data_IF_808085153401
#
_entry.id   IF_808085153401
#
_cell.length_a   1.000
_cell.length_b   1.000
_cell.length_c   1.000
_cell.angle_alpha   90.00
_cell.angle_beta   90.00
_cell.angle_gamma   90.00
#
_symmetry.space_group_name_H-M   'P 1'
#
loop_
_entity.id
_entity.type
_entity.pdbx_description
1 polymer ?
#
# COMPACT_ATOMS: atom_id res chain seq x y z
N UNK A 1 32.45 -40.10 90.61
CA UNK A 1 31.06 -39.51 90.40
C UNK A 1 31.07 -38.68 88.98
N UNK A 2 30.69 -39.37 87.67
CA UNK A 2 30.28 -38.98 86.49
C UNK A 2 29.04 -38.16 86.15
N UNK A 3 28.85 -37.22 86.09
CA UNK A 3 27.71 -36.03 85.52
C UNK A 3 27.52 -36.31 84.08
N UNK A 4 26.69 -36.63 83.65
CA UNK A 4 25.58 -37.21 82.16
C UNK A 4 25.39 -35.58 82.18
N UNK A 5 25.72 -35.02 81.05
CA UNK A 5 25.46 -33.61 80.63
C UNK A 5 24.09 -34.12 78.92
N UNK A 6 22.87 -34.35 79.14
CA UNK A 6 21.65 -34.48 78.29
C UNK A 6 22.08 -32.98 77.40
N UNK A 7 21.96 -33.39 75.78
CA UNK A 7 22.22 -32.61 74.87
C UNK A 7 20.64 -32.71 74.06
N UNK A 8 19.79 -31.22 74.63
CA UNK A 8 18.72 -31.49 73.67
C UNK A 8 18.66 -30.97 72.20
N UNK A 9 18.78 -31.43 71.49
CA UNK A 9 18.58 -31.55 69.91
C UNK A 9 17.54 -30.42 69.59
N UNK A 10 17.78 -29.11 68.99
CA UNK A 10 16.80 -28.30 68.28
C UNK A 10 17.23 -28.72 66.45
N UNK A 11 15.54 -29.71 66.32
CA UNK A 11 15.33 -29.77 65.18
C UNK A 11 15.39 -28.14 64.16
N UNK A 12 15.80 -27.77 63.53
CA UNK A 12 15.61 -26.84 62.60
C UNK A 12 14.98 -27.61 61.08
N UNK A 13 13.46 -27.33 60.64
CA UNK A 13 13.55 -27.63 59.97
C UNK A 13 13.40 -26.44 58.68
N UNK A 14 14.15 -26.75 57.77
CA UNK A 14 14.47 -25.51 56.98
C UNK A 14 13.68 -26.06 55.82
N UNK A 15 12.57 -25.25 55.73
CA UNK A 15 11.06 -25.50 54.61
C UNK A 15 11.80 -24.78 53.40
N UNK A 16 12.54 -25.32 52.59
CA UNK A 16 12.75 -24.62 51.32
C UNK A 16 11.66 -24.34 50.62
N UNK A 17 10.95 -23.19 50.40
CA UNK A 17 10.37 -22.38 49.84
C UNK A 17 10.79 -22.79 47.92
N UNK A 18 10.12 -23.58 47.41
CA UNK A 18 10.53 -23.89 45.45
C UNK A 18 9.32 -22.87 45.14
N UNK A 19 10.37 -21.80 45.14
CA UNK A 19 9.42 -20.46 44.40
C UNK A 19 9.34 -20.69 42.85
N UNK A 20 8.38 -21.78 42.63
CA UNK A 20 8.29 -21.71 40.93
C UNK A 20 8.40 -20.65 40.42
N UNK A 21 9.63 -19.87 39.26
CA UNK A 21 9.31 -18.75 38.08
C UNK A 21 8.61 -19.24 37.34
N UNK A 22 7.26 -19.27 36.96
CA UNK A 22 7.03 -19.57 35.72
C UNK A 22 7.49 -18.48 34.82
N UNK A 23 8.44 -18.95 33.87
CA UNK A 23 8.86 -17.76 33.17
C UNK A 23 7.98 -18.42 31.86
N UNK A 24 7.21 -17.43 31.83
CA UNK A 24 6.29 -17.42 30.39
C UNK A 24 6.93 -17.63 28.85
N UNK A 25 7.03 -18.60 28.54
CA UNK A 25 7.58 -18.27 27.27
C UNK A 25 7.14 -17.25 26.04
N UNK A 26 7.79 -16.51 26.20
CA UNK A 26 7.45 -15.49 25.12
C UNK A 26 7.71 -16.50 23.83
N UNK A 27 6.40 -16.86 22.71
CA UNK A 27 6.81 -17.71 21.66
C UNK A 27 7.71 -16.85 20.75
N UNK A 28 9.34 -17.25 20.50
CA UNK A 28 9.74 -15.92 19.27
C UNK A 28 9.01 -16.22 18.26
N UNK A 29 8.95 -14.79 17.65
CA UNK A 29 8.29 -14.99 15.83
C UNK A 29 9.05 -15.53 15.67
N UNK A 30 8.84 -15.82 14.66
CA UNK A 30 9.18 -16.97 13.42
C UNK A 30 8.79 -15.81 11.85
N UNK A 31 10.33 -15.64 11.70
CA UNK A 31 10.55 -14.38 10.45
C UNK A 31 10.06 -15.46 9.03
N UNK A 32 10.27 -16.77 8.77
CA UNK A 32 9.98 -17.23 7.91
C UNK A 32 8.93 -17.68 7.79
N UNK A 33 8.42 -18.00 8.93
CA UNK A 33 6.61 -18.17 8.77
C UNK A 33 6.06 -17.04 8.46
N UNK A 34 6.33 -15.40 8.86
CA UNK A 34 5.60 -14.64 8.09
C UNK A 34 5.40 -14.08 6.94
N UNK A 35 7.30 -14.64 6.85
CA UNK A 35 7.23 -14.36 5.19
C UNK A 35 6.79 -15.29 4.17
N UNK A 36 6.88 -16.70 4.45
CA UNK A 36 5.50 -17.64 3.99
C UNK A 36 4.15 -17.10 4.00
N UNK A 37 3.62 -16.49 5.12
CA UNK A 37 2.41 -15.95 5.15
C UNK A 37 2.17 -14.42 4.75
N UNK A 38 2.84 -13.87 4.55
CA UNK A 38 2.86 -12.59 3.81
C UNK A 38 3.04 -12.53 2.46
N UNK A 39 3.96 -13.51 1.71
CA UNK A 39 3.84 -13.99 0.20
C UNK A 39 2.41 -14.24 -0.39
N UNK A 40 1.50 -14.96 0.73
CA UNK A 40 0.42 -15.96 -0.23
C UNK A 40 -0.53 -15.16 0.12
N UNK A 41 -0.66 -14.52 1.64
CA UNK A 41 -2.03 -13.76 1.88
C UNK A 41 -1.88 -11.72 1.39
N UNK A 42 -0.22 -11.49 1.76
CA UNK A 42 -0.78 -10.15 1.21
C UNK A 42 0.08 -9.45 0.31
N UNK A 43 1.28 -10.24 -0.53
CA UNK A 43 1.59 -9.67 -1.41
C UNK A 43 0.74 -9.35 -2.46
N UNK A 44 0.00 -10.16 -2.86
CA UNK A 44 -1.18 -9.02 -3.90
C UNK A 44 -1.29 -7.53 -4.06
N UNK A 45 -1.90 -7.39 -3.08
CA UNK A 45 -1.75 -5.80 -2.73
C UNK A 45 -0.53 -5.36 -2.36
N UNK A 46 0.22 -5.72 -1.55
CA UNK A 46 1.51 -4.73 -0.81
C UNK A 46 3.42 -5.27 -1.60
N UNK A 47 2.78 -6.29 -2.51
CA UNK A 47 4.21 -6.79 -3.46
C UNK A 47 4.90 -7.52 -2.63
N UNK A 48 5.70 -8.76 -3.29
CA UNK A 48 6.39 -9.66 -3.04
C UNK A 48 7.64 -9.25 -1.16
N UNK A 49 8.08 -8.23 -1.61
CA UNK A 49 8.69 -7.62 -0.57
C UNK A 49 8.51 -6.41 0.22
N UNK A 50 6.95 -6.43 -0.15
CA UNK A 50 6.13 -5.37 0.72
C UNK A 50 6.47 -3.68 0.10
N UNK A 51 7.33 -4.04 -0.85
CA UNK A 51 7.56 -2.10 -1.94
C UNK A 51 6.20 -1.78 -2.35
N UNK A 52 4.93 -2.48 -1.92
CA UNK A 52 3.90 -1.49 -2.67
C UNK A 52 3.38 -1.99 -3.81
N UNK A 53 1.77 -2.26 -3.97
CA UNK A 53 1.60 -2.20 -5.73
C UNK A 53 0.14 -1.70 -5.40
N UNK A 54 -1.13 -2.38 -5.45
CA UNK A 54 -2.85 -1.48 -5.09
C UNK A 54 -2.63 -1.14 -3.44
N UNK A 55 -1.97 -1.82 -2.36
CA UNK A 55 -1.56 -1.25 -1.02
C UNK A 55 -0.21 -0.59 -1.09
N UNK A 56 -0.25 0.19 -0.03
CA UNK A 56 1.49 1.07 0.13
C UNK A 56 2.13 0.28 0.58
N UNK A 57 3.26 0.82 0.11
CA UNK A 57 4.40 0.45 0.37
C UNK A 57 4.63 -0.08 2.48
N UNK A 58 5.53 -1.22 2.48
CA UNK A 58 5.36 -1.69 4.21
C UNK A 58 7.15 -1.03 4.47
N UNK A 59 8.17 -1.34 3.05
CA UNK A 59 9.76 -1.37 3.31
C UNK A 59 9.83 0.11 4.31
N UNK A 60 8.90 0.53 5.15
CA UNK A 60 9.22 2.05 6.04
C UNK A 60 9.37 1.46 7.55
N UNK A 61 10.09 2.63 7.85
CA UNK A 61 10.28 1.75 9.82
C UNK A 61 9.17 2.30 10.16
N UNK A 62 8.40 3.07 9.71
CA UNK A 62 7.25 4.05 10.80
C UNK A 62 5.58 3.77 9.53
N UNK A 63 4.95 2.78 10.19
CA UNK A 63 3.71 2.51 9.49
C UNK A 63 2.39 3.73 9.94
N UNK A 64 1.98 4.28 9.63
CA UNK A 64 0.89 4.91 10.06
C UNK A 64 -0.17 4.78 10.88
N UNK A 65 -0.88 3.67 10.59
CA UNK A 65 -1.67 3.25 11.45
C UNK A 65 -1.15 2.24 12.20
N UNK A 66 0.02 1.61 12.41
CA UNK A 66 0.52 0.29 13.30
C UNK A 66 1.95 1.22 13.71
N UNK A 67 1.72 2.08 14.77
CA UNK A 67 2.68 2.48 15.75
C UNK A 67 3.50 1.53 16.76
N UNK A 68 3.26 0.42 16.78
CA UNK A 68 3.44 -0.29 17.92
C UNK A 68 3.13 -1.97 17.16
N UNK A 69 3.61 -2.76 17.31
CA UNK A 69 3.68 -4.25 16.81
C UNK A 69 1.93 -4.38 17.50
N UNK A 70 1.38 -4.63 18.75
CA UNK A 70 -0.07 -5.05 18.68
C UNK A 70 -0.59 -4.17 17.96
N UNK A 71 -0.47 -2.75 17.59
CA UNK A 71 -1.53 -2.04 16.64
C UNK A 71 -1.25 -2.95 15.15
N UNK A 72 -0.23 -3.05 14.78
CA UNK A 72 0.39 -4.18 13.88
C UNK A 72 -0.17 -5.11 13.35
N UNK A 73 -0.32 -6.31 14.33
CA UNK A 73 -0.75 -7.49 14.59
C UNK A 73 -2.64 -7.62 14.45
N UNK A 74 -3.02 -5.92 15.51
CA UNK A 74 -4.74 -6.02 15.31
C UNK A 74 -5.29 -5.67 14.05
N UNK A 75 -4.44 -4.69 12.97
CA UNK A 75 -4.70 -4.26 11.56
C UNK A 75 -4.65 -5.54 10.89
N UNK A 76 -3.62 -6.37 10.90
CA UNK A 76 -3.37 -7.87 10.22
C UNK A 76 -4.53 -8.87 9.73
N UNK A 77 -5.01 -8.95 11.45
CA UNK A 77 -5.88 -9.75 11.71
C UNK A 77 -7.37 -9.00 11.18
N UNK A 78 -7.51 -7.76 11.61
CA UNK A 78 -8.82 -7.09 11.72
C UNK A 78 -9.35 -6.12 10.36
N UNK A 79 -8.34 -6.40 9.60
CA UNK A 79 -8.07 -5.10 8.95
C UNK A 79 -8.11 -3.79 9.30
N UNK A 80 -8.29 -2.67 7.77
CA UNK A 80 -8.78 -1.29 8.05
C UNK A 80 -9.89 -0.74 7.15
N UNK A 81 -10.83 -0.78 8.24
CA UNK A 81 -12.67 -0.29 8.17
C UNK A 81 -12.68 0.64 7.50
N UNK A 82 -13.34 0.99 6.37
CA UNK A 82 -13.27 1.79 4.92
C UNK A 82 -12.49 1.77 4.02
N UNK A 83 -11.61 1.08 4.67
CA UNK A 83 -10.28 0.61 3.14
C UNK A 83 -10.36 -1.12 2.68
N UNK A 84 -9.36 -0.81 0.99
CA UNK A 84 -9.19 -1.64 0.81
C UNK A 84 -8.33 -2.89 1.73
N UNK A 85 -7.86 -2.81 2.33
CA UNK A 85 -6.92 -3.91 3.47
C UNK A 85 -8.06 -4.51 4.15
N UNK A 86 -8.17 -5.88 3.47
CA UNK A 86 -9.18 -6.87 4.52
C UNK A 86 -8.25 -7.37 5.36
N UNK A 87 -9.56 -7.59 6.70
CA UNK A 87 -9.04 -8.78 7.58
C UNK A 87 -8.66 -10.00 7.38
N UNK A 88 -7.22 -10.76 7.90
CA UNK A 88 -6.77 -11.97 7.07
C UNK A 88 -7.31 -13.20 8.91
N UNK A 89 -8.81 -13.58 8.19
CA UNK A 89 -9.16 -14.13 9.20
C UNK A 89 -8.72 -15.69 9.43
N UNK A 90 -7.66 -16.01 8.44
CA UNK A 90 -7.25 -17.42 7.89
C UNK A 90 -6.01 -17.52 9.16
N UNK A 91 -5.61 -16.27 9.59
CA UNK A 91 -3.94 -16.89 10.89
C UNK A 91 -4.67 -16.84 12.10
N UNK A 92 -3.85 -17.72 12.62
CA UNK A 92 -4.24 -18.64 13.85
C UNK A 92 -2.64 -18.43 14.77
N UNK A 93 -3.19 -17.91 15.75
CA UNK A 93 -2.49 -18.16 17.59
C UNK A 93 -1.22 -16.87 16.93
N UNK A 94 -0.28 -17.59 17.11
CA UNK A 94 0.80 -17.34 16.45
C UNK A 94 1.27 -16.47 14.76
N UNK A 95 0.50 -16.90 13.92
CA UNK A 95 0.39 -16.52 12.78
C UNK A 95 0.69 -14.64 12.28
N UNK A 96 -0.48 -14.11 12.96
CA UNK A 96 -0.52 -12.90 13.35
C UNK A 96 0.91 -12.33 13.89
N UNK A 97 1.43 -12.28 14.93
CA UNK A 97 2.55 -11.90 14.92
C UNK A 97 3.69 -12.07 14.17
N UNK A 98 4.00 -13.22 13.92
CA UNK A 98 4.96 -13.84 12.72
C UNK A 98 4.76 -12.62 11.11
N UNK A 99 3.67 -12.91 10.80
CA UNK A 99 3.20 -11.66 10.06
C UNK A 99 3.72 -10.50 10.10
N UNK A 100 3.69 -9.78 11.37
CA UNK A 100 3.78 -8.71 12.12
C UNK A 100 5.35 -8.55 12.38
N UNK A 101 5.97 -9.22 12.52
CA UNK A 101 7.42 -8.98 13.24
C UNK A 101 8.18 -9.43 11.53
N UNK A 102 7.84 -9.85 10.59
CA UNK A 102 8.57 -9.54 9.15
C UNK A 102 7.76 -8.21 8.40
N UNK A 103 7.18 -8.22 8.31
CA UNK A 103 6.59 -6.80 8.27
C UNK A 103 7.33 -5.38 8.47
N UNK A 104 7.68 -5.66 9.78
CA UNK A 104 8.80 -4.75 10.37
C UNK A 104 10.54 -4.86 10.13
N UNK A 105 10.56 -6.29 10.00
CA UNK A 105 11.94 -6.15 9.40
C UNK A 105 12.19 -5.83 7.65
N UNK A 106 10.63 -5.58 7.17
CA UNK A 106 11.03 -4.83 5.80
C UNK A 106 11.28 -3.61 6.20
N UNK A 107 11.01 -2.53 7.27
CA UNK A 107 11.30 -1.29 7.69
C UNK A 107 12.58 -0.97 7.74
N UNK A 108 13.29 -2.12 8.42
CA UNK A 108 15.19 -2.01 8.51
C UNK A 108 16.02 -2.67 7.56
N UNK A 109 15.25 -2.72 5.96
CA UNK A 109 15.67 -2.87 5.02
C UNK A 109 16.21 -1.05 4.69
N UNK A 110 17.67 -1.06 3.79
CA UNK A 110 18.20 0.12 3.26
C UNK A 110 17.39 0.13 2.75
N UNK A 111 17.40 1.79 2.35
CA UNK A 111 17.05 3.12 1.41
C UNK A 111 16.84 2.03 -0.23
N UNK A 112 15.89 2.06 -0.79
CA UNK A 112 16.32 2.12 -2.11
C UNK A 112 17.52 3.12 -2.51
N UNK A 113 18.17 2.31 -3.52
CA UNK A 113 19.06 3.39 -4.11
C UNK A 113 18.57 4.16 -5.39
N UNK A 114 18.55 5.16 -5.75
CA UNK A 114 17.71 5.96 -6.63
C UNK A 114 19.05 6.44 -7.59
N UNK A 115 18.44 5.78 -8.91
CA UNK A 115 19.72 5.95 -9.86
C UNK A 115 19.48 7.53 -10.89
N UNK A 116 18.68 8.36 -10.67
CA UNK A 116 18.40 9.47 -10.86
C UNK A 116 18.30 10.66 -9.90
N UNK A 117 18.33 11.74 -10.13
CA UNK A 117 18.52 12.86 -10.04
C UNK A 117 17.11 13.80 -10.15
N UNK A 118 16.36 13.85 -8.36
CA UNK A 118 15.30 14.55 -8.24
C UNK A 118 15.52 15.75 -8.54
N UNK A 119 16.28 16.72 -8.80
CA UNK A 119 16.42 18.05 -9.44
C UNK A 119 16.08 18.22 -11.10
N UNK A 120 16.77 17.06 -11.36
CA UNK A 120 16.62 16.97 -12.58
C UNK A 120 15.35 16.71 -13.14
N UNK A 121 14.52 15.65 -12.30
CA UNK A 121 13.63 15.03 -12.42
C UNK A 121 12.24 16.04 -12.13
N UNK A 122 12.84 16.96 -11.07
CA UNK A 122 11.57 18.50 -11.43
C UNK A 122 11.43 19.04 -12.52
N UNK A 123 12.32 18.82 -13.25
CA UNK A 123 12.59 19.66 -14.65
C UNK A 123 11.88 18.66 -15.69
N UNK A 124 12.16 17.83 -15.78
CA UNK A 124 11.23 16.53 -16.70
C UNK A 124 10.09 16.51 -15.99
N UNK A 125 9.45 16.35 -14.63
CA UNK A 125 8.35 16.36 -14.40
C UNK A 125 7.20 17.93 -15.33
N UNK A 126 7.80 19.29 -14.79
CA UNK A 126 7.10 20.15 -15.11
C UNK A 126 7.61 20.64 -17.31
N UNK A 127 8.48 20.15 -17.38
CA UNK A 127 8.86 20.51 -18.54
C UNK A 127 8.27 19.29 -19.50
N UNK A 128 9.36 18.50 -20.52
CA UNK A 128 9.29 17.89 -21.28
C UNK A 128 8.15 16.68 -20.89
N UNK A 129 7.59 16.29 -19.84
CA UNK A 129 6.90 15.19 -19.31
C UNK A 129 5.66 16.16 -18.77
N UNK A 130 5.39 17.20 -19.03
CA UNK A 130 4.41 18.18 -18.74
C UNK A 130 3.08 17.53 -17.72
N UNK A 131 3.88 16.59 -16.83
CA UNK A 131 3.26 15.70 -15.50
C UNK A 131 1.90 16.67 -14.82
N UNK A 132 1.90 18.14 -14.53
CA UNK A 132 1.38 19.00 -13.68
C UNK A 132 0.18 19.51 -14.58
N UNK A 133 -0.51 18.68 -16.16
CA UNK A 133 -1.10 19.08 -17.46
C UNK A 133 -2.57 18.00 -16.41
N UNK A 134 -2.08 16.64 -15.69
CA UNK A 134 -2.76 15.83 -15.32
C UNK A 134 -2.62 15.65 -13.47
N UNK A 135 -1.63 15.80 -13.31
CA UNK A 135 -1.59 15.31 -11.65
C UNK A 135 -1.46 16.98 -10.68
N UNK A 136 -1.88 16.61 -9.79
CA UNK A 136 -1.79 17.90 -8.51
C UNK A 136 -0.22 17.02 -7.88
N UNK A 137 0.78 18.43 -8.07
CA UNK A 137 1.64 18.09 -6.90
C UNK A 137 1.82 19.21 -5.34
N UNK A 138 1.46 19.18 -4.39
CA UNK A 138 1.69 19.85 -3.45
C UNK A 138 1.09 21.41 -3.79
N UNK A 139 -0.36 20.86 -4.37
CA UNK A 139 -1.50 22.24 -4.70
C UNK A 139 -1.34 22.44 -6.05
N UNK A 140 -0.54 22.36 -6.63
CA UNK A 140 -0.34 23.03 -8.31
C UNK A 140 -0.06 21.68 -9.17
N UNK A 141 -1.38 22.07 -10.34
CA UNK A 141 -1.62 21.38 -11.55
C UNK A 141 -3.55 20.81 -11.46
N UNK A 142 -3.68 19.96 -12.62
CA UNK A 142 -5.04 19.60 -12.66
C UNK A 142 -5.29 18.35 -12.00
N UNK A 143 -6.42 17.65 -11.49
CA UNK A 143 -6.54 16.63 -10.38
C UNK A 143 -7.49 15.73 -11.93
N UNK A 144 -6.90 15.15 -13.52
CA UNK A 144 -7.57 14.03 -14.31
C UNK A 144 -6.78 13.21 -13.50
N UNK A 145 -5.06 13.03 -13.29
CA UNK A 145 -4.58 11.70 -12.46
C UNK A 145 -4.73 12.03 -11.32
N UNK A 146 -4.07 10.72 -10.30
CA UNK A 146 -3.89 10.42 -8.99
C UNK A 146 -3.44 11.83 -8.52
N UNK A 147 -3.46 12.18 -7.28
CA UNK A 147 -2.73 13.14 -6.68
C UNK A 147 -1.04 12.56 -6.07
N UNK A 148 0.31 13.30 -6.35
CA UNK A 148 0.95 13.23 -5.93
C UNK A 148 2.07 13.46 -4.79
N UNK A 149 1.63 14.32 -4.50
CA UNK A 149 2.27 15.42 -3.11
C UNK A 149 2.59 14.09 -2.54
N UNK A 150 2.26 12.84 -2.29
CA UNK A 150 3.15 12.05 -1.26
C UNK A 150 3.51 10.68 -1.94
N UNK A 151 3.27 10.30 -3.07
CA UNK A 151 3.48 9.32 -3.68
C UNK A 151 4.48 8.61 -3.43
N UNK A 152 5.79 8.88 -3.04
CA UNK A 152 6.79 8.76 -2.40
C UNK A 152 7.06 8.04 -0.99
N UNK A 153 6.08 8.34 -0.65
CA UNK A 153 5.27 7.29 0.75
C UNK A 153 4.39 6.17 0.44
N UNK A 154 3.76 6.43 -0.29
CA UNK A 154 2.80 5.35 -0.96
C UNK A 154 3.28 4.61 -2.26
N UNK A 155 4.13 4.46 -3.09
CA UNK A 155 4.91 3.91 -3.88
C UNK A 155 6.32 3.66 -3.64
N UNK A 156 6.52 2.29 -4.46
CA UNK A 156 8.42 2.29 -4.87
C UNK A 156 8.80 2.71 -5.95
N UNK A 157 10.10 3.07 -5.94
CA UNK A 157 10.44 3.44 -7.64
C UNK A 157 10.23 2.43 -8.45
N UNK A 158 10.42 1.17 -8.34
CA UNK A 158 9.54 0.17 -9.59
C UNK A 158 8.24 0.42 -10.11
N UNK A 159 7.62 0.34 -8.97
CA UNK A 159 5.90 1.12 -9.17
C UNK A 159 5.92 2.19 -10.21
N UNK A 160 6.86 3.27 -9.40
CA UNK A 160 6.59 4.38 -10.54
C UNK A 160 6.98 4.64 -12.03
N UNK A 161 8.33 3.91 -12.01
CA UNK A 161 8.88 3.78 -12.91
C UNK A 161 7.84 2.70 -13.71
N UNK A 162 7.14 1.50 -13.18
CA UNK A 162 6.13 1.04 -14.16
C UNK A 162 5.19 2.01 -14.44
N UNK A 163 4.63 3.19 -13.82
CA UNK A 163 3.36 3.48 -14.00
C UNK A 163 3.73 4.95 -15.16
N UNK A 164 4.87 5.53 -14.87
CA UNK A 164 5.65 6.13 -15.84
C UNK A 164 6.02 5.46 -17.60
N UNK A 165 6.27 4.45 -17.41
CA UNK A 165 6.74 4.14 -18.90
C UNK A 165 5.53 2.86 -19.50
N UNK A 166 4.87 2.57 -18.74
CA UNK A 166 3.61 1.40 -19.07
C UNK A 166 2.66 1.97 -18.17
N UNK A 167 1.81 2.95 -18.27
CA UNK A 167 0.59 2.89 -17.48
C UNK A 167 -1.01 2.16 -17.14
N UNK A 168 -0.89 1.61 -18.16
CA UNK A 168 -1.60 0.41 -18.60
C UNK A 168 -1.62 -0.96 -18.40
N UNK A 169 -0.04 -0.96 -17.25
CA UNK A 169 -0.05 -2.44 -16.96
C UNK A 169 -0.61 -2.88 -15.39
N UNK A 170 -0.64 -1.82 -14.85
CA UNK A 170 -1.11 -1.97 -13.60
C UNK A 170 -3.02 -1.25 -13.59
N UNK A 171 -3.36 -1.27 -14.71
CA UNK A 171 -4.53 -1.41 -15.05
C UNK A 171 -5.74 -2.12 -14.99
N UNK A 172 -6.83 -2.52 -13.71
CA UNK A 172 -7.79 -3.60 -13.80
C UNK A 172 -8.11 -4.14 -15.39
N UNK A 173 -7.82 -5.19 -15.15
CA UNK A 173 -8.06 -6.12 -16.29
C UNK A 173 -9.40 -6.69 -16.35
N UNK A 174 -9.78 -6.82 -15.19
CA UNK A 174 -11.09 -7.63 -14.83
C UNK A 174 -11.83 -7.04 -14.29
N UNK A 175 -13.11 -6.81 -13.92
CA UNK A 175 -13.87 -6.56 -13.17
C UNK A 175 -14.30 -7.49 -12.26
N UNK A 176 -13.57 -6.72 -10.78
CA UNK A 176 -13.68 -7.75 -9.77
C UNK A 176 -15.12 -7.27 -9.22
N UNK A 177 -15.79 -8.78 -9.17
CA UNK A 177 -17.72 -8.40 -9.14
C UNK A 177 -17.72 -8.41 -7.87
N UNK A 178 -16.79 -8.76 -6.77
CA UNK A 178 -16.96 -8.65 -5.18
C UNK A 178 -16.60 -7.26 -4.68
N UNK A 179 -15.45 -6.67 -5.28
CA UNK A 179 -15.71 -5.20 -4.85
C UNK A 179 -16.29 -3.87 -5.69
N UNK A 180 -17.02 -3.84 -6.53
CA UNK A 180 -17.46 -2.76 -7.18
C UNK A 180 -16.51 -2.07 -8.32
N UNK A 181 -16.07 -2.10 -9.05
CA UNK A 181 -15.19 -1.00 -9.63
C UNK A 181 -15.00 0.27 -9.01
N UNK A 182 -14.31 0.23 -7.77
CA UNK A 182 -14.12 1.59 -6.85
C UNK A 182 -12.91 1.89 -7.21
N UNK A 183 -12.28 1.58 -8.29
CA UNK A 183 -11.04 2.37 -9.05
C UNK A 183 -11.56 3.44 -9.51
N UNK A 184 -10.89 4.34 -8.67
CA UNK A 184 -10.86 5.79 -8.71
C UNK A 184 -9.49 6.21 -10.02
N UNK A 185 -10.17 6.05 -11.12
CA UNK A 185 -9.35 6.34 -12.63
C UNK A 185 -9.65 5.63 -13.27
N UNK A 186 -10.89 5.34 -13.30
CA UNK A 186 -11.36 4.37 -14.46
C UNK A 186 -12.14 4.84 -15.65
N UNK A 187 -11.22 4.20 -16.63
CA UNK A 187 -11.53 5.39 -18.20
C UNK A 187 -13.32 4.89 -19.04
N UNK A 188 -13.81 5.83 -19.08
CA UNK A 188 -15.18 5.50 -19.61
C UNK A 188 -15.84 6.22 -20.93
N UNK A 189 -16.13 5.09 -21.72
CA UNK A 189 -16.60 6.04 -22.69
C UNK A 189 -18.13 6.34 -23.37
N UNK A 190 -18.57 7.03 -23.36
CA UNK A 190 -20.05 7.58 -23.02
C UNK A 190 -20.37 8.42 -24.29
N UNK A 191 -21.53 7.65 -25.11
CA UNK A 191 -21.61 8.46 -26.31
C UNK A 191 -23.74 8.68 -25.89
N UNK A 192 -24.12 10.13 -26.50
CA UNK A 192 -24.88 10.44 -26.22
C UNK A 192 -25.58 11.04 -27.37
N UNK A 193 -26.87 12.04 -27.50
CA UNK A 193 -27.28 12.99 -28.46
C UNK A 193 -26.32 14.04 -28.92
N UNK A 194 -25.94 14.26 -27.55
CA UNK A 194 -24.48 15.27 -27.45
C UNK A 194 -22.94 15.03 -28.27
N UNK A 195 -23.03 13.52 -28.07
CA UNK A 195 -21.43 13.37 -28.73
C UNK A 195 -21.13 12.29 -28.20
N UNK A 196 -20.06 11.98 -28.34
CA UNK A 196 -19.00 10.86 -27.91
C UNK A 196 -18.24 11.78 -27.19
N UNK A 197 -17.87 11.04 -25.76
CA UNK A 197 -17.21 11.38 -24.63
C UNK A 197 -15.81 9.94 -23.91
N UNK A 198 -15.05 10.87 -23.36
CA UNK A 198 -14.13 9.87 -23.21
C UNK A 198 -13.25 10.30 -22.11
N UNK A 199 -13.54 10.13 -20.87
CA UNK A 199 -12.79 10.54 -20.21
C UNK A 199 -12.54 9.63 -18.32
N UNK A 200 -12.59 9.88 -17.17
CA UNK A 200 -12.52 9.31 -16.54
C UNK A 200 -13.35 9.48 -15.51
N UNK A 201 -14.25 8.37 -15.12
CA UNK A 201 -14.99 8.19 -14.01
C UNK A 201 -14.88 8.68 -12.64
N UNK A 202 -15.81 9.91 -12.33
CA UNK A 202 -16.03 10.48 -11.24
C UNK A 202 -16.56 9.93 -10.11
N UNK A 203 -18.20 9.56 -10.69
CA UNK A 203 -18.82 9.07 -9.57
C UNK A 203 -19.81 8.28 -10.58
N UNK A 204 -20.54 7.45 -9.98
CA UNK A 204 -21.76 6.42 -10.88
C UNK A 204 -22.64 5.88 -9.51
N UNK A 205 -23.50 5.93 -10.32
CA UNK A 205 -24.75 5.02 -9.07
C UNK A 205 -25.43 4.19 -10.43
N UNK A 206 -27.06 3.71 -9.81
CA UNK A 206 -27.32 2.91 -10.47
C UNK A 206 -28.22 4.11 -11.92
N UNK A 207 -28.39 4.85 -11.99
CA UNK A 207 -29.46 5.82 -12.67
C UNK A 207 -28.69 7.03 -13.33
N UNK A 208 -27.16 7.17 -12.30
CA UNK A 208 -26.23 8.53 -13.09
C UNK A 208 -24.83 8.21 -13.75
N UNK A 209 -24.10 8.66 -14.54
CA UNK A 209 -22.30 8.56 -14.13
C UNK A 209 -22.32 9.55 -14.29
N UNK A 210 -20.96 10.29 -13.94
CA UNK A 210 -20.04 11.33 -13.69
C UNK A 210 -18.89 11.29 -14.27
N UNK A 211 -18.42 11.49 -15.35
CA UNK A 211 -17.19 11.50 -15.56
C UNK A 211 -16.36 12.81 -16.02
N UNK A 212 -14.87 13.07 -15.72
CA UNK A 212 -13.95 14.44 -16.45
C UNK A 212 -13.16 13.77 -17.55
N UNK A 213 -13.46 14.55 -18.20
CA UNK A 213 -12.56 14.65 -19.37
C UNK A 213 -11.42 15.01 -19.72
N UNK A 214 -10.19 14.93 -20.41
CA UNK A 214 -8.63 15.38 -20.51
C UNK A 214 -8.62 17.01 -20.71
N UNK A 215 -9.71 17.67 -20.76
CA UNK A 215 -9.65 19.18 -20.54
C UNK A 215 -10.29 19.85 -19.09
N UNK A 216 -10.50 18.61 -18.37
CA UNK A 216 -10.36 18.84 -16.96
C UNK A 216 -12.17 18.55 -16.75
N UNK A 217 -12.84 19.25 -17.55
CA UNK A 217 -14.31 19.28 -17.49
C UNK A 217 -15.36 18.39 -17.23
N UNK A 218 -16.54 18.91 -16.42
CA UNK A 218 -16.97 17.63 -15.88
C UNK A 218 -18.47 17.41 -16.02
N UNK A 219 -18.64 16.16 -16.61
CA UNK A 219 -19.95 15.92 -17.30
C UNK A 219 -20.58 14.62 -16.37
N UNK A 220 -22.00 14.99 -16.66
CA UNK A 220 -23.21 14.52 -15.74
C UNK A 220 -24.32 13.39 -16.76
N UNK A 221 -24.26 12.38 -16.73
CA UNK A 221 -25.71 11.92 -17.57
C UNK A 221 -26.29 10.91 -17.13
N UNK A 222 -27.23 11.12 -16.79
CA UNK A 222 -28.47 10.34 -17.05
C UNK A 222 -27.87 8.97 -17.73
N UNK A 223 -28.24 7.37 -17.48
CA UNK A 223 -27.48 6.44 -18.08
C UNK A 223 -28.96 6.57 -19.10
N UNK A 224 -30.44 6.50 -18.84
CA UNK A 224 -31.32 6.33 -19.62
C UNK A 224 -30.93 7.11 -21.10
N UNK A 225 -30.56 8.03 -20.92
CA UNK A 225 -30.31 9.19 -22.34
C UNK A 225 -28.74 9.06 -23.04
N UNK A 226 -28.21 7.87 -22.39
CA UNK A 226 -27.67 7.19 -23.32
C UNK A 226 -27.45 6.40 -24.48
N UNK A 227 -26.69 6.52 -25.43
CA UNK A 227 -26.53 5.61 -26.83
C UNK A 227 -25.40 3.99 -26.41
N UNK A 228 -24.44 4.45 -25.46
CA UNK A 228 -24.11 3.35 -25.27
C UNK A 228 -23.04 3.71 -24.13
N UNK A 229 -22.43 3.19 -23.30
CA UNK A 229 -21.79 3.41 -21.78
C UNK A 229 -20.73 1.97 -21.66
N UNK A 230 -19.59 2.47 -21.47
CA UNK A 230 -18.33 1.56 -21.96
C UNK A 230 -16.99 1.77 -20.48
N UNK A 231 -17.10 1.20 -19.36
CA UNK A 231 -15.71 0.50 -18.67
C UNK A 231 -15.09 0.09 -19.63
N UNK A 232 -14.17 0.90 -19.81
CA UNK A 232 -12.90 1.02 -20.44
C UNK A 232 -12.21 -0.09 -19.36
N UNK A 233 -11.70 -1.59 -19.36
CA UNK A 233 -10.71 -2.03 -19.04
C UNK A 233 -8.93 -1.91 -19.43
N UNK A 234 -8.15 -1.98 -18.43
CA UNK A 234 -7.02 -2.67 -19.15
C UNK A 234 -6.36 -1.02 -20.03
N UNK A 235 -6.95 0.50 -19.97
CA UNK A 235 -6.84 1.39 -20.62
C UNK A 235 -6.67 2.19 -19.59
N UNK A 236 -5.36 3.27 -19.61
CA UNK A 236 -5.05 4.63 -19.18
C UNK A 236 -5.31 5.97 -19.99
N UNK A 237 -5.78 6.56 -19.38
CA UNK A 237 -5.89 7.97 -19.92
C UNK A 237 -4.06 8.45 -19.94
N UNK A 238 -2.97 8.21 -18.95
CA UNK A 238 -1.85 8.66 -18.85
C UNK A 238 -1.36 8.13 -19.63
N UNK A 239 -0.49 8.75 -20.98
CA UNK A 239 0.44 8.36 -21.79
C UNK A 239 1.50 7.67 -21.22
N UNK A 240 1.90 6.55 -22.01
CA UNK A 240 3.39 5.56 -21.77
C UNK A 240 4.31 6.52 -22.37
N UNK A 241 5.60 6.91 -21.45
CA UNK A 241 6.43 7.80 -21.76
C UNK A 241 7.56 7.07 -22.20
N UNK A 242 7.51 5.74 -22.55
CA UNK A 242 8.90 5.66 -22.82
C UNK A 242 9.04 5.95 -24.44
N UNK A 243 8.60 6.70 -25.38
CA UNK A 243 8.20 7.31 -26.60
C UNK A 243 8.96 8.53 -26.61
N UNK A 244 8.88 9.45 -25.51
CA UNK A 244 9.08 10.69 -25.05
C UNK A 244 10.15 10.82 -24.15
N UNK A 245 10.51 10.21 -22.73
CA UNK A 245 11.43 10.44 -21.95
C UNK A 245 12.35 9.71 -22.37
N UNK A 246 14.10 9.82 -22.46
CA UNK A 246 15.22 8.65 -22.09
C UNK A 246 15.05 7.53 -20.81
N UNK A 247 15.52 6.94 -20.65
CA UNK A 247 16.09 6.16 -19.41
C UNK A 247 16.47 7.12 -18.24
N UNK A 248 17.48 8.33 -18.83
CA UNK A 248 18.14 8.66 -17.50
C UNK A 248 16.75 9.90 -17.02
N UNK A 249 16.13 10.37 -17.98
CA UNK A 249 15.15 11.14 -17.52
C UNK A 249 13.78 10.58 -17.20
N UNK A 250 13.80 9.15 -17.21
CA UNK A 250 12.69 8.38 -16.57
C UNK A 250 13.47 7.94 -15.00
N UNK A 251 14.20 7.35 -14.65
CA UNK A 251 15.52 7.51 -13.69
C UNK A 251 15.13 8.90 -13.07
N UNK A 252 15.51 10.37 -13.56
CA UNK A 252 15.17 11.26 -12.72
C UNK A 252 14.19 11.82 -12.59
N UNK A 253 12.65 11.05 -12.96
CA UNK A 253 11.59 11.86 -12.24
C UNK A 253 11.16 11.01 -11.30
N UNK A 254 11.57 9.98 -11.96
CA UNK A 254 11.39 8.52 -10.79
C UNK A 254 11.66 9.45 -9.46
N UNK A 255 12.91 9.50 -9.14
CA UNK A 255 13.73 9.82 -8.37
C UNK A 255 13.20 11.22 -7.84
N UNK A 256 12.26 12.25 -8.58
CA UNK A 256 12.02 12.98 -8.01
C UNK A 256 10.46 12.73 -7.14
N UNK A 257 9.86 11.50 -7.73
CA UNK A 257 8.38 11.40 -7.27
C UNK A 257 8.59 10.64 -5.89
N UNK A 258 9.79 10.10 -5.86
CA UNK A 258 10.43 9.13 -4.39
C UNK A 258 10.65 10.10 -3.50
N UNK A 259 11.22 11.61 -3.61
CA UNK A 259 11.35 12.64 -2.78
C UNK A 259 10.10 13.44 -2.20
N UNK A 260 8.89 13.42 -3.04
CA UNK A 260 7.56 13.43 -2.48
C UNK A 260 6.87 12.83 -1.50
N UNK A 261 6.84 13.14 -0.04
CA UNK A 261 6.81 12.44 1.12
C UNK A 261 6.04 13.70 2.35
#
# INVERSE_FOLDING_TARGET
VLLKKTLNGFSVLFVSGFLSLSAGLVSAQDLENGQQLFQTLCARCHGMLGEGSEGPSLTRPNLVHAPDDAALVSLIVGGIPGTGMPGSRQLRGQDGPDVAAYVRSLGELPPEEMPGDAVAGAQVYSGIGNCSSCHILNGVGNGIGPELSKVGQRRNAAYLRLSVISPEADQPRLVDRFRGSLKAFLTVRIVSEYGSFEGMRINEDAFTVQMRDMAGEIYSFEKSDLISYEKVQGHSLMPGYNSVLDEKQVDDVVSYLMSQK
#
